data_IF_306298264006
#
_entry.id   IF_306298264006
#
_cell.length_a   1.000
_cell.length_b   1.000
_cell.length_c   1.000
_cell.angle_alpha   90.00
_cell.angle_beta   90.00
_cell.angle_gamma   90.00
#
_symmetry.space_group_name_H-M   'P 1'
#
loop_
_entity.id
_entity.type
_entity.pdbx_description
1 polymer ?
#
# COMPACT_ATOMS: atom_id res chain seq x y z
N UNK A 1 -3.08 -8.06 18.18
CA UNK A 1 -2.80 -7.31 17.72
C UNK A 1 -3.92 -7.11 16.39
N UNK A 2 -3.87 -5.93 16.22
CA UNK A 2 -5.37 -5.71 15.06
C UNK A 2 -5.12 -5.56 13.57
N UNK A 3 -5.81 -5.89 12.48
CA UNK A 3 -5.45 -5.77 11.22
C UNK A 3 -6.37 -4.61 10.82
N UNK A 4 -5.98 -3.82 9.35
CA UNK A 4 -7.04 -3.53 8.53
C UNK A 4 -7.09 -4.14 7.61
N UNK A 5 -8.54 -4.75 7.07
CA UNK A 5 -8.14 -5.37 5.81
C UNK A 5 -9.53 -4.78 4.66
N UNK A 6 -9.16 -4.76 3.70
CA UNK A 6 -9.91 -3.64 2.44
C UNK A 6 -9.98 -3.99 1.35
N UNK A 7 -11.05 -4.02 0.70
CA UNK A 7 -10.92 -4.23 -0.57
C UNK A 7 -11.71 -2.86 -1.53
N UNK A 8 -10.87 -3.14 -3.36
CA UNK A 8 -11.72 -2.29 -3.92
C UNK A 8 -11.42 -2.43 -5.10
N UNK A 9 -12.32 -2.31 -6.19
CA UNK A 9 -12.86 -2.22 -7.24
C UNK A 9 -11.58 -1.60 -8.09
N UNK A 10 -11.31 -1.59 -9.08
CA UNK A 10 -10.49 -0.34 -9.53
C UNK A 10 -10.88 -0.93 -11.57
N UNK A 11 -11.18 -0.14 -11.81
CA UNK A 11 -11.63 -0.25 -13.51
C UNK A 11 -10.70 0.09 -14.30
N UNK A 12 -9.45 -1.23 -14.03
CA UNK A 12 -8.01 -0.73 -14.67
C UNK A 12 -7.58 -2.19 -14.95
N UNK A 13 -6.70 -2.95 -15.82
CA UNK A 13 -6.47 -4.19 -15.64
C UNK A 13 -4.73 -4.38 -14.86
N UNK A 14 -4.67 -5.47 -13.74
CA UNK A 14 -3.95 -5.62 -13.11
C UNK A 14 -2.75 -5.08 -13.23
N UNK A 15 -2.26 -5.06 -14.13
CA UNK A 15 -0.91 -4.19 -15.34
C UNK A 15 -0.46 -2.86 -14.18
N UNK A 16 -1.77 -1.70 -14.83
CA UNK A 16 -2.06 -0.64 -14.37
C UNK A 16 -1.70 -0.34 -12.65
N UNK A 17 -2.83 -1.40 -12.13
CA UNK A 17 -2.54 -1.27 -11.00
C UNK A 17 -1.44 -1.23 -10.27
N UNK A 18 -0.62 -2.76 -10.79
CA UNK A 18 0.76 -2.71 -10.36
C UNK A 18 1.48 -1.54 -10.15
N UNK A 19 1.50 -0.72 -11.57
CA UNK A 19 1.73 0.21 -11.93
C UNK A 19 1.98 1.34 -10.81
N UNK A 20 0.73 1.54 -10.28
CA UNK A 20 0.11 2.56 -9.17
C UNK A 20 0.88 2.23 -7.68
N UNK A 21 1.36 1.01 -7.55
CA UNK A 21 1.81 0.39 -6.41
C UNK A 21 3.30 0.07 -6.29
N UNK A 22 3.76 0.24 -7.96
CA UNK A 22 5.53 -0.13 -7.61
C UNK A 22 6.26 0.78 -8.33
N UNK A 23 5.71 2.15 -8.73
CA UNK A 23 6.34 3.18 -9.61
C UNK A 23 6.55 4.48 -8.64
N UNK A 24 7.47 4.72 -8.01
CA UNK A 24 7.81 5.59 -7.00
C UNK A 24 7.07 7.10 -7.57
N UNK A 25 6.46 7.05 -8.71
CA UNK A 25 5.65 8.53 -9.43
C UNK A 25 4.38 8.19 -8.88
N UNK A 26 3.95 7.54 -9.58
CA UNK A 26 2.51 7.12 -9.58
C UNK A 26 2.28 7.23 -8.43
N UNK A 27 3.15 6.06 -7.51
CA UNK A 27 2.72 6.35 -5.52
C UNK A 27 2.17 6.99 -5.46
N UNK A 28 3.21 8.08 -5.46
CA UNK A 28 3.47 9.63 -5.32
C UNK A 28 2.19 10.37 -5.26
N UNK A 29 1.57 9.76 -6.39
CA UNK A 29 0.52 10.78 -6.61
C UNK A 29 -0.87 10.34 -5.99
N UNK A 30 -1.49 8.96 -5.53
CA UNK A 30 -2.26 8.59 -4.22
C UNK A 30 -1.99 8.79 -3.00
N UNK A 31 -0.99 8.00 -2.98
CA UNK A 31 -0.35 8.15 -1.33
C UNK A 31 0.85 9.00 -1.31
N UNK A 32 2.24 8.86 -1.21
CA UNK A 32 3.04 9.06 -0.54
C UNK A 32 4.24 8.75 -1.25
N UNK A 33 5.17 9.99 -1.14
CA UNK A 33 6.64 9.83 -1.90
C UNK A 33 7.47 8.53 -1.15
N UNK A 34 8.19 7.83 -1.98
CA UNK A 34 9.55 7.20 -1.82
C UNK A 34 9.92 6.50 -2.83
N UNK A 35 10.89 5.71 -3.02
CA UNK A 35 11.84 4.55 -3.80
C UNK A 35 11.63 3.60 -3.79
N UNK A 36 10.31 3.56 -3.70
CA UNK A 36 10.18 1.64 -3.59
C UNK A 36 10.11 1.47 -5.08
N UNK A 37 10.80 0.06 -4.86
CA UNK A 37 10.85 -0.79 -6.28
C UNK A 37 10.55 -2.49 -5.60
N UNK A 38 9.72 -3.10 -6.94
CA UNK A 38 9.36 -4.51 -6.31
C UNK A 38 10.27 -5.43 -6.29
N UNK A 39 11.24 -5.28 -5.34
CA UNK A 39 12.44 -6.26 -5.67
C UNK A 39 12.43 -6.48 -3.80
N UNK A 40 12.45 -7.94 -3.48
CA UNK A 40 12.73 -8.59 -2.34
C UNK A 40 13.80 -7.75 -1.62
N UNK A 41 13.84 -7.32 -0.54
CA UNK A 41 15.23 -6.99 0.45
C UNK A 41 15.05 -5.46 0.04
N UNK A 42 14.81 -5.08 -0.96
CA UNK A 42 14.35 -3.53 -1.47
C UNK A 42 14.19 -2.33 -0.03
N UNK A 43 15.33 -1.40 0.44
CA UNK A 43 14.94 -0.96 1.62
C UNK A 43 14.02 0.35 1.12
N UNK A 44 13.07 1.25 1.74
CA UNK A 44 12.82 2.80 0.62
C UNK A 44 12.39 3.22 2.14
N UNK A 45 11.96 4.57 2.37
CA UNK A 45 11.45 4.74 3.04
C UNK A 45 10.13 6.01 2.37
N UNK A 46 8.97 5.81 2.99
CA UNK A 46 8.14 6.79 2.69
C UNK A 46 7.44 7.78 3.60
N UNK A 47 7.21 9.17 2.76
CA UNK A 47 7.16 10.24 3.20
C UNK A 47 5.35 10.47 3.75
N UNK A 48 5.66 10.69 4.72
CA UNK A 48 4.20 10.93 5.68
C UNK A 48 4.09 12.35 6.49
N UNK A 49 4.66 13.07 5.62
CA UNK A 49 4.00 14.30 5.79
C UNK A 49 4.38 14.88 7.52
N UNK A 50 4.19 15.07 8.30
CA UNK A 50 4.29 15.63 9.38
C UNK A 50 4.43 14.04 10.47
N UNK A 51 4.53 12.85 9.84
CA UNK A 51 4.82 11.28 10.72
C UNK A 51 6.13 11.11 10.33
N UNK A 52 6.84 12.45 9.46
CA UNK A 52 8.28 12.21 9.02
C UNK A 52 8.23 10.96 7.79
N UNK A 53 9.71 10.45 7.61
CA UNK A 53 9.92 9.54 6.45
C UNK A 53 9.78 8.38 7.62
N UNK A 54 9.58 6.91 6.79
CA UNK A 54 8.69 6.21 7.51
C UNK A 54 9.57 5.05 6.50
N UNK A 55 10.30 3.99 7.56
CA UNK A 55 11.01 2.95 6.64
C UNK A 55 10.37 2.25 6.31
N UNK A 56 10.51 1.18 5.13
CA UNK A 56 10.10 0.26 4.65
C UNK A 56 10.95 -1.02 4.12
N UNK A 57 10.72 -2.32 4.11
CA UNK A 57 11.41 -2.99 3.65
C UNK A 57 10.26 -4.44 2.95
N UNK A 58 11.01 -4.49 1.35
CA UNK A 58 10.26 -5.09 0.55
C UNK A 58 10.51 -6.90 1.32
N UNK A 59 9.38 -7.56 1.49
CA UNK A 59 9.19 -8.84 1.90
C UNK A 59 8.91 -10.17 1.12
N UNK A 60 7.93 -9.72 -0.42
CA UNK A 60 7.40 -10.61 -1.01
C UNK A 60 6.89 -9.78 -2.66
N UNK A 61 7.17 -10.76 -3.33
CA UNK A 61 6.77 -9.59 -4.80
C UNK A 61 6.14 -11.15 -5.53
N UNK A 62 5.11 -10.83 -6.26
CA UNK A 62 4.82 -11.72 -7.41
C UNK A 62 3.78 -11.20 -8.06
N UNK A 63 4.87 -10.58 -9.35
CA UNK A 63 4.35 -9.18 -9.96
C UNK A 63 3.13 -9.52 -10.57
N UNK A 64 2.18 -8.45 -10.69
CA UNK A 64 0.54 -8.35 -10.90
C UNK A 64 -0.41 -8.67 -9.58
N UNK A 65 0.15 -9.88 -8.91
CA UNK A 65 -0.26 -10.57 -8.20
C UNK A 65 -0.18 -10.40 -6.52
N UNK A 66 0.95 -9.58 -5.58
CA UNK A 66 1.54 -10.10 -4.32
C UNK A 66 2.38 -8.85 -4.35
N UNK A 67 1.93 -7.97 -3.39
CA UNK A 67 3.44 -6.96 -3.00
C UNK A 67 3.01 -7.01 -1.07
N UNK A 68 3.83 -7.30 -0.35
CA UNK A 68 4.07 -6.71 0.53
C UNK A 68 5.67 -6.42 1.26
N UNK A 69 5.25 -5.19 1.77
CA UNK A 69 6.69 -4.90 3.25
C UNK A 69 6.46 -4.27 3.98
N UNK A 70 7.26 -4.22 5.19
CA UNK A 70 7.49 -4.14 6.41
C UNK A 70 6.79 -2.43 5.98
N UNK A 71 6.19 -1.39 7.14
CA UNK A 71 5.96 -0.28 7.10
C UNK A 71 6.41 0.06 8.53
N UNK A 72 7.19 1.42 8.54
CA UNK A 72 7.06 2.04 10.25
C UNK A 72 7.97 1.31 10.90
N UNK A 73 9.33 0.77 10.53
CA UNK A 73 9.94 0.05 11.41
C UNK A 73 10.51 1.05 12.40
N UNK A 74 10.60 0.48 13.66
CA UNK A 74 11.10 1.16 14.75
C UNK A 74 10.11 2.21 15.07
N UNK A 75 8.74 2.49 14.74
CA UNK A 75 7.83 3.31 14.94
C UNK A 75 6.29 2.74 15.35
N UNK A 76 5.77 1.63 14.21
CA UNK A 76 4.55 0.99 14.39
C UNK A 76 4.77 -0.63 14.34
N UNK A 77 5.68 -0.85 13.34
CA UNK A 77 6.56 -1.98 12.90
C UNK A 77 5.18 -2.77 12.50
N UNK A 78 4.22 -2.28 11.62
CA UNK A 78 3.86 -3.04 10.66
C UNK A 78 3.79 -3.51 9.13
N UNK A 79 3.26 -4.22 8.85
CA UNK A 79 3.54 -4.79 7.70
C UNK A 79 1.76 -4.37 6.58
N UNK A 80 2.46 -3.93 5.31
CA UNK A 80 1.09 -3.86 4.56
C UNK A 80 1.41 -4.78 3.07
N UNK A 81 0.43 -5.87 2.78
CA UNK A 81 -0.23 -6.56 1.71
C UNK A 81 -0.78 -6.12 0.78
N UNK A 82 -0.43 -5.91 -0.22
CA UNK A 82 -1.27 -5.92 -1.57
C UNK A 82 -1.37 -7.02 -2.52
N UNK A 83 -2.79 -7.87 -2.69
CA UNK A 83 -3.03 -8.54 -3.72
C UNK A 83 -3.84 -8.06 -4.72
N UNK A 84 -3.64 -8.18 -6.01
CA UNK A 84 -4.55 -8.06 -7.12
C UNK A 84 -4.92 -9.08 -7.84
N UNK A 85 -6.58 -9.24 -7.95
CA UNK A 85 -6.95 -10.37 -8.88
C UNK A 85 -7.80 -9.80 -9.88
N UNK A 86 -7.93 -10.26 -11.33
CA UNK A 86 -8.49 -10.18 -12.33
C UNK A 86 -9.94 -9.97 -11.90
N UNK A 87 -10.85 -9.12 -12.05
CA UNK A 87 -12.15 -9.35 -11.88
C UNK A 87 -13.42 -8.48 -13.29
N UNK A 88 -13.35 -9.05 -13.82
CA UNK A 88 -14.95 -8.51 -14.56
C UNK A 88 -14.15 -6.99 -15.68
N UNK A 89 -12.87 -7.13 -16.04
CA UNK A 89 -12.10 -6.29 -17.02
C UNK A 89 -11.28 -4.99 -16.24
N UNK A 90 -11.67 -5.76 -14.78
CA UNK A 90 -10.29 -4.60 -14.15
C UNK A 90 -9.86 -5.50 -13.36
N UNK A 91 -9.36 -4.79 -11.97
CA UNK A 91 -8.69 -5.78 -11.37
C UNK A 91 -9.53 -5.40 -9.57
N UNK A 92 -9.52 -6.19 -8.53
CA UNK A 92 -10.22 -6.01 -7.12
C UNK A 92 -8.89 -5.95 -6.59
N UNK A 93 -8.50 -5.47 -5.67
CA UNK A 93 -7.17 -4.87 -4.86
C UNK A 93 -7.43 -5.21 -3.85
N UNK A 94 -6.81 -5.66 -2.76
CA UNK A 94 -7.07 -6.28 -1.77
C UNK A 94 -5.94 -5.76 -0.75
N UNK A 95 -6.09 -5.09 0.08
CA UNK A 95 -5.20 -4.04 1.01
C UNK A 95 -4.86 -5.02 2.58
N UNK A 96 -4.40 -5.63 2.89
CA UNK A 96 -3.94 -5.99 4.58
C UNK A 96 -2.67 -4.88 5.09
N UNK A 97 -3.09 -4.36 5.91
CA UNK A 97 -1.99 -3.50 6.96
C UNK A 97 -2.22 -4.30 8.60
N UNK A 98 -1.17 -4.52 8.60
CA UNK A 98 -1.19 -5.79 10.08
C UNK A 98 -0.13 -5.07 10.63
N UNK A 99 -0.47 -5.86 12.01
CA UNK A 99 0.10 -5.72 13.40
C UNK A 99 0.25 -4.35 14.05
N UNK A 100 -1.17 -3.82 13.89
CA UNK A 100 -1.21 -2.47 15.32
C UNK A 100 -1.56 -2.73 16.06
N UNK A 101 -0.83 -2.08 17.03
CA UNK A 101 -1.64 -1.93 18.81
C UNK A 101 -3.14 -1.64 18.91
N UNK A 102 -3.89 -2.77 19.07
CA UNK A 102 -5.24 -2.44 19.65
C UNK A 102 -5.69 -0.99 20.41
N UNK A 103 -6.78 -0.61 19.82
CA UNK A 103 -7.29 0.51 20.08
C UNK A 103 -6.04 1.65 20.33
N UNK A 104 -4.95 1.68 19.28
CA UNK A 104 -4.14 2.96 19.25
C UNK A 104 -4.30 3.92 17.86
N UNK A 105 -3.95 5.20 18.39
CA UNK A 105 -4.40 6.29 17.57
C UNK A 105 -3.81 6.25 15.78
N UNK A 106 -3.04 5.19 15.57
CA UNK A 106 -2.26 4.55 14.20
C UNK A 106 -3.35 3.86 13.90
N UNK A 107 -3.86 3.45 14.37
CA UNK A 107 -5.17 1.87 13.89
C UNK A 107 -5.94 2.52 13.29
N UNK A 108 -6.81 3.82 14.13
CA UNK A 108 -7.90 4.59 13.79
C UNK A 108 -7.37 5.44 12.46
N UNK A 109 -6.43 6.14 12.45
CA UNK A 109 -6.27 6.93 12.07
C UNK A 109 -5.93 6.22 10.35
N UNK A 110 -5.01 6.00 10.50
CA UNK A 110 -5.16 4.79 9.20
C UNK A 110 -6.17 3.36 8.75
N UNK A 111 -6.67 3.34 9.75
CA UNK A 111 -8.21 2.58 9.12
C UNK A 111 -9.22 3.50 8.23
N UNK A 112 -9.10 5.42 8.92
CA UNK A 112 -9.77 5.68 8.77
C UNK A 112 -9.53 6.72 6.79
N UNK A 113 -8.06 6.64 7.09
CA UNK A 113 -7.52 7.21 5.77
C UNK A 113 -7.59 6.53 4.48
N UNK A 114 -7.05 4.54 5.27
CA UNK A 114 -7.12 4.11 3.50
C UNK A 114 -8.50 4.18 3.39
N UNK A 115 -9.74 3.97 3.06
CA UNK A 115 -10.62 4.03 1.96
C UNK A 115 -10.44 4.71 1.10
N UNK A 116 -10.34 6.05 1.38
CA UNK A 116 -10.10 7.36 0.67
C UNK A 116 -8.84 7.53 -0.34
N UNK A 117 -8.07 6.73 0.11
CA UNK A 117 -6.43 6.49 -0.65
C UNK A 117 -6.65 5.42 -1.53
N UNK A 118 -7.51 4.11 -1.38
CA UNK A 118 -7.61 3.12 -2.41
C UNK A 118 -8.31 3.82 -3.54
N UNK A 119 -9.18 4.79 -3.20
CA UNK A 119 -10.57 5.29 -4.66
C UNK A 119 -9.74 6.43 -5.03
N UNK A 120 -8.55 6.78 -4.45
CA UNK A 120 -7.70 7.66 -5.24
C UNK A 120 -6.59 7.11 -6.54
N UNK A 121 -6.51 5.57 -6.47
CA UNK A 121 -5.67 5.34 -7.32
C UNK A 121 -6.31 5.16 -9.13
N UNK A 122 -7.48 5.05 -9.31
CA UNK A 122 -7.65 5.30 -10.92
C UNK A 122 -7.71 6.52 -10.98
N UNK A 123 -7.56 7.83 -10.46
CA UNK A 123 -7.03 9.11 -10.72
C UNK A 123 -5.97 9.09 -10.91
N UNK A 124 -5.14 8.34 -10.12
CA UNK A 124 -3.58 8.37 -10.39
C UNK A 124 -2.80 7.78 -11.72
N UNK A 125 -4.14 6.46 -12.20
CA UNK A 125 -3.97 6.05 -13.16
C UNK A 125 -4.34 6.98 -14.41
N UNK A 126 -4.78 7.93 -14.79
CA UNK A 126 -5.81 8.79 -15.43
C UNK A 126 -4.43 8.84 -16.50
#
# INVERSE_FOLDING_TARGET
MTDIELDQFIAREPAAVWRALTDPELLARWWAAGDIKPIVGHRFTLDMGSWGQQPCEVLEVDPERLLSYTFAEGDLDTTITWRLEPEGGGTRLFLRHAGFVEGSAALTGMGNGWPGLLRRIEHALA
#
